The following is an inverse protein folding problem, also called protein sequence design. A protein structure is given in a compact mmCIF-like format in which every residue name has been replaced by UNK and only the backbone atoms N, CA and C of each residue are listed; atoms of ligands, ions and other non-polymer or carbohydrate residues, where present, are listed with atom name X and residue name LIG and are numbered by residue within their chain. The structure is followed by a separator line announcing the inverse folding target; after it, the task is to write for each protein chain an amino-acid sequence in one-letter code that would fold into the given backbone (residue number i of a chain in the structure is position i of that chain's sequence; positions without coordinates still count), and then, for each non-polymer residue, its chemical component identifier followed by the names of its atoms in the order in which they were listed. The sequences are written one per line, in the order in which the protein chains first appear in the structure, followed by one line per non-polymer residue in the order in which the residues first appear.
data_IF_120038419375
#
_entry.id   IF_120038419375
#
_cell.length_a   1.000
_cell.length_b   1.000
_cell.length_c   1.000
_cell.angle_alpha   90.00
_cell.angle_beta   90.00
_cell.angle_gamma   90.00
#
_symmetry.space_group_name_H-M   'P 1'
#
loop_
_entity.id
_entity.type
_entity.pdbx_description
1 polymer ?
#
# COMPACT_ATOMS: atom_id res chain seq x y z
N UNK A 1 15.87 -24.26 -3.48
CA UNK A 1 14.85 -24.43 -1.98
C UNK A 1 13.31 -25.32 -2.03
N UNK A 2 13.27 -26.01 -1.54
CA UNK A 2 11.92 -26.65 -1.53
C UNK A 2 10.78 -25.52 -0.89
N UNK A 3 9.90 -25.24 -2.01
CA UNK A 3 8.42 -24.01 -1.70
C UNK A 3 7.59 -24.95 -1.28
N UNK A 4 6.76 -24.16 -0.39
CA UNK A 4 5.81 -24.85 0.53
C UNK A 4 4.37 -23.52 0.47
N UNK A 5 3.47 -23.62 -0.30
CA UNK A 5 2.46 -22.78 -1.16
C UNK A 5 1.08 -23.22 0.21
N UNK A 6 1.21 -23.73 1.40
CA UNK A 6 0.59 -23.73 2.17
C UNK A 6 -0.28 -21.98 2.93
N UNK A 7 -1.60 -22.15 3.41
CA UNK A 7 -2.11 -20.79 3.51
C UNK A 7 -1.50 -20.67 5.17
N UNK A 8 -1.46 -19.83 5.50
CA UNK A 8 -1.03 -19.60 6.85
C UNK A 8 -2.24 -19.05 7.90
N UNK A 9 -2.42 -19.40 9.28
CA UNK A 9 -3.28 -19.03 10.08
C UNK A 9 -3.01 -18.54 10.86
N UNK A 10 -3.17 -17.38 11.49
CA UNK A 10 -2.39 -16.27 12.29
C UNK A 10 -2.67 -16.67 13.93
N UNK A 11 -2.40 -17.41 14.81
CA UNK A 11 -2.92 -17.42 16.03
C UNK A 11 -2.97 -16.55 16.95
N UNK A 12 -2.40 -16.66 17.78
CA UNK A 12 -2.12 -15.61 19.31
C UNK A 12 -1.58 -14.85 19.15
N UNK A 13 -1.55 -13.38 19.58
CA UNK A 13 -0.45 -12.59 19.73
C UNK A 13 -0.08 -12.06 21.27
N UNK A 14 0.69 -12.05 21.65
CA UNK A 14 0.96 -11.79 23.35
C UNK A 14 2.37 -10.93 23.43
N UNK A 15 2.52 -10.86 24.07
CA UNK A 15 3.63 -9.74 24.82
C UNK A 15 4.47 -10.86 26.13
N UNK A 16 5.47 -10.89 26.28
CA UNK A 16 6.50 -11.72 27.18
C UNK A 16 7.09 -11.63 27.88
N UNK A 17 7.48 -10.81 29.25
CA UNK A 17 8.33 -10.66 30.33
C UNK A 17 8.10 -9.26 30.55
N UNK A 18 9.28 -8.48 30.50
CA UNK A 18 9.53 -7.17 31.57
C UNK A 18 8.93 -6.03 30.69
N UNK A 19 7.86 -5.94 31.24
CA UNK A 19 6.89 -4.88 30.78
C UNK A 19 5.47 -5.45 29.74
N UNK A 20 5.26 -5.81 30.05
CA UNK A 20 4.39 -7.06 28.84
C UNK A 20 2.90 -6.10 28.91
N UNK A 21 3.07 -5.43 29.61
CA UNK A 21 1.43 -4.65 30.21
C UNK A 21 1.80 -3.43 29.51
N UNK A 22 2.85 -3.02 29.48
CA UNK A 22 3.52 -1.43 29.18
C UNK A 22 3.46 -1.33 27.29
N UNK A 23 3.92 -2.64 26.91
CA UNK A 23 4.15 -3.03 25.50
C UNK A 23 2.63 -3.49 25.09
N UNK A 24 2.64 -2.34 23.73
CA UNK A 24 1.74 -2.41 23.01
C UNK A 24 1.88 -3.79 21.74
N UNK A 25 0.82 -4.46 21.46
CA UNK A 25 0.99 -5.85 20.56
C UNK A 25 1.22 -5.13 19.26
N UNK A 26 2.44 -6.41 18.79
CA UNK A 26 2.48 -6.03 17.26
C UNK A 26 1.33 -6.84 16.61
N UNK A 27 0.62 -6.05 15.43
CA UNK A 27 -0.40 -6.43 14.44
C UNK A 27 0.53 -7.67 13.28
N UNK A 28 -0.56 -8.38 12.76
CA UNK A 28 -0.07 -9.09 11.76
C UNK A 28 -0.97 -9.73 10.57
N UNK A 29 -0.50 -9.66 9.43
CA UNK A 29 -1.51 -9.87 8.24
C UNK A 29 -0.86 -11.07 7.50
N UNK A 30 -1.20 -12.02 6.95
CA UNK A 30 -0.53 -12.90 5.77
C UNK A 30 -1.55 -12.58 4.92
N UNK A 31 -0.78 -12.86 3.59
CA UNK A 31 -1.48 -12.58 2.20
C UNK A 31 -0.81 -13.42 1.18
N UNK A 32 -1.58 -14.32 0.61
CA UNK A 32 -1.25 -15.24 -0.06
C UNK A 32 -1.50 -15.04 -1.41
N UNK A 33 -0.48 -14.71 -2.47
CA UNK A 33 -0.60 -14.41 -3.91
C UNK A 33 -0.16 -15.79 -4.55
N UNK A 34 -0.88 -15.66 -6.19
CA UNK A 34 -0.61 -17.19 -7.14
C UNK A 34 0.82 -17.27 -6.87
N UNK A 35 2.00 -16.67 -6.48
CA UNK A 35 3.21 -16.97 -6.90
C UNK A 35 4.33 -16.91 -5.49
N UNK A 36 3.63 -15.69 -4.19
CA UNK A 36 3.97 -15.57 -3.45
C UNK A 36 3.52 -15.90 -2.32
N UNK A 37 4.37 -15.73 -1.13
CA UNK A 37 3.87 -15.55 0.24
C UNK A 37 3.95 -14.58 1.08
N UNK A 38 3.43 -13.71 1.95
CA UNK A 38 3.72 -12.79 2.48
C UNK A 38 3.28 -12.30 4.07
N UNK A 39 4.06 -12.74 4.91
CA UNK A 39 3.39 -12.19 6.38
C UNK A 39 4.18 -10.94 6.75
N UNK A 40 3.34 -10.20 7.10
CA UNK A 40 3.62 -8.81 7.00
C UNK A 40 3.33 -8.83 9.07
N UNK A 41 4.11 -7.85 9.77
CA UNK A 41 3.98 -7.61 10.91
C UNK A 41 4.69 -6.49 11.00
N UNK A 42 3.68 -5.84 11.80
CA UNK A 42 4.08 -4.22 12.15
C UNK A 42 4.35 -3.96 13.75
N UNK A 43 5.38 -3.16 14.14
CA UNK A 43 5.65 -2.78 15.37
C UNK A 43 5.37 -2.01 15.50
N UNK A 44 4.68 -1.83 17.04
CA UNK A 44 4.52 -0.72 17.58
C UNK A 44 5.08 0.37 17.63
N UNK A 45 6.59 0.24 17.89
CA UNK A 45 7.43 1.35 17.87
C UNK A 45 8.52 1.41 16.24
N UNK A 46 9.33 2.44 16.34
CA UNK A 46 10.13 2.73 15.21
C UNK A 46 11.11 1.56 15.33
N UNK A 47 11.27 0.38 14.44
CA UNK A 47 12.04 -0.30 14.56
C UNK A 47 13.31 -0.19 14.46
N UNK A 48 13.55 1.10 14.07
CA UNK A 48 15.41 1.18 14.24
C UNK A 48 15.26 2.01 16.23
N UNK A 49 14.34 1.64 16.86
CA UNK A 49 14.60 2.44 18.36
C UNK A 49 15.37 0.68 18.97
N UNK A 50 15.94 -0.09 18.40
CA UNK A 50 16.84 -0.81 19.59
C UNK A 50 15.90 -2.20 19.51
N UNK A 51 14.82 -2.22 18.64
CA UNK A 51 14.69 -3.67 18.83
C UNK A 51 16.02 -4.55 18.14
N UNK A 52 15.91 -5.78 19.31
CA UNK A 52 17.18 -6.56 19.28
C UNK A 52 16.62 -7.63 18.18
N UNK A 53 16.81 -8.39 18.77
CA UNK A 53 16.79 -10.16 17.89
C UNK A 53 15.19 -10.54 17.07
N UNK A 54 14.78 -11.03 16.44
CA UNK A 54 13.87 -11.31 15.27
C UNK A 54 14.15 -12.75 15.39
N UNK A 55 13.65 -13.93 16.09
CA UNK A 55 13.52 -15.39 15.94
C UNK A 55 11.86 -16.45 15.21
N UNK A 56 12.09 -16.73 14.44
CA UNK A 56 11.33 -17.82 13.78
C UNK A 56 11.07 -19.59 14.47
N UNK A 57 10.29 -19.87 15.26
CA UNK A 57 10.59 -20.97 16.10
C UNK A 57 9.60 -22.26 15.73
N UNK A 58 9.99 -23.48 15.50
CA UNK A 58 9.44 -24.62 15.36
C UNK A 58 8.85 -24.97 16.03
N UNK A 59 7.94 -25.39 16.54
CA UNK A 59 7.03 -25.50 18.13
C UNK A 59 7.29 -27.09 18.49
N UNK A 60 7.46 -27.75 17.51
CA UNK A 60 7.19 -29.17 17.48
C UNK A 60 8.25 -29.57 17.62
N UNK A 61 9.71 -29.11 17.88
CA UNK A 61 11.22 -29.17 17.40
C UNK A 61 11.74 -28.38 18.47
N UNK A 62 11.19 -27.29 19.11
CA UNK A 62 11.83 -25.91 19.50
C UNK A 62 12.94 -25.49 19.00
N UNK A 63 13.11 -25.66 17.35
CA UNK A 63 14.47 -24.71 16.72
C UNK A 63 14.28 -23.84 16.28
N UNK A 64 14.90 -22.86 16.23
CA UNK A 64 15.35 -21.88 15.28
C UNK A 64 15.29 -22.19 14.23
N UNK A 65 14.33 -21.72 13.25
CA UNK A 65 14.64 -22.00 11.61
C UNK A 65 15.56 -21.23 11.58
N UNK A 66 14.98 -19.41 11.95
CA UNK A 66 16.02 -18.15 11.43
C UNK A 66 15.97 -17.63 12.43
N UNK A 67 17.30 -16.31 12.62
CA UNK A 67 17.35 -15.85 13.37
C UNK A 67 18.16 -14.43 12.87
N UNK A 68 17.88 -13.07 13.40
CA UNK A 68 18.59 -12.17 12.76
C UNK A 68 18.38 -11.07 13.53
N UNK A 69 18.97 -9.50 13.18
CA UNK A 69 18.25 -8.31 13.84
C UNK A 69 17.48 -8.00 13.33
N UNK A 70 16.38 -7.34 13.90
CA UNK A 70 14.88 -7.09 13.51
C UNK A 70 15.55 -5.54 12.30
N UNK A 71 16.25 -5.07 12.56
CA UNK A 71 16.93 -3.84 11.64
C UNK A 71 17.32 -4.38 10.27
N UNK A 72 17.56 -5.57 10.06
CA UNK A 72 17.90 -6.07 8.62
C UNK A 72 16.79 -6.98 8.21
N UNK A 73 15.54 -6.87 8.41
CA UNK A 73 14.38 -7.51 8.32
C UNK A 73 13.10 -6.60 8.46
N UNK A 74 13.33 -4.99 8.61
CA UNK A 74 12.81 -3.43 8.17
C UNK A 74 12.76 -3.43 6.81
N UNK A 75 11.38 -3.06 6.57
CA UNK A 75 11.07 -2.64 5.68
C UNK A 75 10.29 -1.13 6.14
N UNK A 76 11.53 -0.17 5.65
CA UNK A 76 10.97 1.59 6.28
C UNK A 76 11.16 1.48 7.71
N UNK A 77 9.93 1.91 8.46
CA UNK A 77 10.35 2.01 9.78
C UNK A 77 9.89 1.26 10.94
N UNK A 78 8.25 0.42 10.61
CA UNK A 78 7.84 -0.31 11.55
C UNK A 78 7.55 -1.66 10.94
N UNK A 79 7.86 -1.99 10.02
CA UNK A 79 7.03 -3.21 9.04
C UNK A 79 7.93 -4.20 8.98
N UNK A 80 8.33 -5.48 8.67
CA UNK A 80 8.85 -6.81 8.90
C UNK A 80 7.88 -7.21 7.78
N UNK A 81 8.71 -7.49 6.63
CA UNK A 81 8.03 -8.82 5.28
C UNK A 81 8.87 -9.70 5.55
N UNK A 82 8.06 -10.34 5.67
CA UNK A 82 8.46 -12.17 5.64
C UNK A 82 8.06 -12.74 4.54
N UNK A 83 9.14 -13.24 3.51
CA UNK A 83 8.50 -14.40 2.60
C UNK A 83 8.24 -15.81 3.90
N UNK A 84 6.97 -16.38 3.45
CA UNK A 84 7.55 -17.59 4.20
C UNK A 84 7.31 -19.18 3.52
N UNK A 85 7.61 -19.00 1.97
CA UNK A 85 7.98 -20.09 1.26
C UNK A 85 8.99 -21.18 1.52
N UNK A 86 9.73 -20.96 2.23
CA UNK A 86 10.61 -22.00 2.48
C UNK A 86 10.56 -22.28 4.05
N UNK A 87 9.14 -21.72 4.33
CA UNK A 87 8.53 -22.59 5.54
C UNK A 87 7.73 -23.78 5.19
N UNK A 88 8.21 -25.01 5.97
CA UNK A 88 7.50 -26.13 5.57
C UNK A 88 6.05 -26.11 6.46
N UNK A 89 4.92 -26.86 6.13
CA UNK A 89 3.56 -27.09 6.90
C UNK A 89 4.26 -27.45 8.70
N UNK A 90 3.91 -26.96 9.46
CA UNK A 90 3.91 -26.56 10.88
C UNK A 90 3.40 -25.86 12.25
N UNK A 91 3.73 -25.84 13.06
CA UNK A 91 3.03 -24.92 14.20
C UNK A 91 4.24 -24.14 13.95
N UNK A 92 3.90 -22.53 14.37
CA UNK A 92 5.29 -21.45 14.61
C UNK A 92 5.01 -20.76 15.29
N UNK A 93 6.06 -19.97 16.38
CA UNK A 93 6.20 -18.68 16.64
C UNK A 93 7.02 -17.67 15.66
N UNK A 94 6.86 -16.48 15.79
CA UNK A 94 7.75 -15.33 15.99
C UNK A 94 8.02 -14.80 17.14
N UNK A 95 9.12 -15.01 17.56
CA UNK A 95 9.76 -13.67 19.01
C UNK A 95 10.35 -12.63 18.46
N UNK A 96 9.94 -11.81 19.00
CA UNK A 96 10.68 -10.52 18.41
C UNK A 96 11.18 -10.18 19.98
N UNK A 97 12.42 -9.39 20.46
CA UNK A 97 13.02 -8.97 21.52
C UNK A 97 12.49 -7.16 21.42
N UNK A 98 11.92 -6.62 22.15
CA UNK A 98 11.64 -5.30 22.48
C UNK A 98 12.68 -5.26 23.60
N UNK A 99 12.70 -3.65 22.92
CA UNK A 99 13.63 -2.69 23.68
C UNK A 99 13.60 -2.14 25.51
N UNK A 100 12.20 -2.78 25.49
CA UNK A 100 11.76 -2.25 27.18
C UNK A 100 12.20 -3.69 28.13
N UNK A 101 12.74 -4.40 27.26
CA UNK A 101 13.41 -5.91 27.95
C UNK A 101 11.86 -7.01 27.96
N UNK A 102 10.81 -6.78 27.10
CA UNK A 102 10.27 -8.50 26.99
C UNK A 102 10.41 -8.43 25.49
N UNK A 103 9.23 -9.13 25.37
CA UNK A 103 9.60 -9.81 23.32
C UNK A 103 7.74 -9.77 23.49
N UNK A 104 7.54 -9.43 22.08
CA UNK A 104 6.75 -10.21 20.87
C UNK A 104 6.41 -10.97 20.69
N UNK A 105 5.31 -12.51 20.81
CA UNK A 105 5.40 -13.30 20.07
C UNK A 105 3.81 -13.79 19.43
N UNK A 106 4.25 -13.89 18.10
CA UNK A 106 3.19 -14.21 17.11
C UNK A 106 3.37 -15.59 16.61
N UNK A 107 2.11 -16.20 16.87
CA UNK A 107 1.84 -17.96 16.61
C UNK A 107 1.22 -17.97 15.97
N UNK A 108 1.32 -18.86 14.79
CA UNK A 108 0.51 -19.24 13.69
C UNK A 108 0.77 -20.80 12.67
N UNK A 109 0.02 -20.96 12.23
CA UNK A 109 0.20 -22.79 11.51
C UNK A 109 0.24 -22.37 10.24
N UNK A 110 1.34 -23.08 9.81
CA UNK A 110 1.08 -23.54 8.74
C UNK A 110 0.97 -24.33 8.12
N UNK A 111 -0.56 -24.83 6.51
CA UNK A 111 -1.31 -25.81 6.71
C UNK A 111 -0.35 -26.27 5.12
N UNK A 112 -0.62 -27.55 5.01
CA UNK A 112 -0.57 -28.59 3.43
C UNK A 112 -1.15 -27.57 2.47
N UNK A 113 -0.52 -27.61 0.95
CA UNK A 113 -0.93 -26.85 -0.38
C UNK A 113 -2.14 -27.59 -0.36
N UNK A 114 -3.70 -27.07 -0.67
CA UNK A 114 -4.45 -27.07 -0.89
C UNK A 114 -5.71 -27.48 0.62
N UNK A 115 -4.96 -27.41 1.82
CA UNK A 115 -5.79 -27.38 2.83
C UNK A 115 -6.58 -26.10 3.21
N UNK A 116 -7.40 -26.09 3.15
CA UNK A 116 -8.23 -24.33 3.36
C UNK A 116 -8.54 -24.43 4.92
N UNK A 117 -8.12 -23.95 5.63
CA UNK A 117 -8.44 -23.88 7.23
C UNK A 117 -10.35 -23.84 7.44
N UNK A 118 -10.51 -24.60 8.06
CA UNK A 118 -12.10 -24.53 8.21
C UNK A 118 -12.42 -23.37 9.39
N UNK A 119 -12.87 -22.65 8.77
CA UNK A 119 -12.96 -21.10 9.73
C UNK A 119 -14.02 -22.03 10.95
N UNK A 120 -13.63 -22.48 11.68
CA UNK A 120 -15.17 -21.88 13.14
C UNK A 120 -15.35 -20.63 13.17
N UNK A 121 -15.63 -20.25 12.10
CA UNK A 121 -16.13 -18.81 12.66
C UNK A 121 -17.33 -18.53 13.38
N UNK A 122 -16.98 -18.38 15.00
CA UNK A 122 -18.45 -17.49 15.69
C UNK A 122 -16.85 -16.09 16.10
N UNK A 123 -17.01 -15.52 15.60
CA UNK A 123 -17.36 -13.92 15.22
C UNK A 123 -18.57 -13.84 14.21
N UNK A 124 -19.70 -12.74 15.36
CA UNK A 124 -20.76 -12.46 14.88
C UNK A 124 -20.78 -11.98 13.54
N UNK A 125 -20.69 -12.67 12.50
CA UNK A 125 -20.77 -11.69 11.04
C UNK A 125 -21.89 -10.50 11.35
N UNK A 126 -21.62 -9.58 10.79
CA UNK A 126 -22.40 -7.99 11.57
C UNK A 126 -23.37 -8.57 10.73
N UNK A 127 -23.87 -8.37 11.42
CA UNK A 127 -25.51 -8.97 10.64
C UNK A 127 -26.09 -7.60 9.62
N UNK A 128 -25.69 -8.37 8.03
CA UNK A 128 -25.78 -7.25 7.21
C UNK A 128 -27.63 -7.22 6.99
N UNK A 129 -28.45 -8.31 7.83
CA UNK A 129 -29.35 -8.31 8.17
C UNK A 129 -30.12 -6.74 8.43
N UNK A 130 -29.53 -6.33 9.18
CA UNK A 130 -29.99 -4.70 9.33
C UNK A 130 -30.10 -3.99 8.15
N UNK A 131 -31.29 -3.91 7.43
CA UNK A 131 -31.81 -2.96 6.66
C UNK A 131 -30.87 -1.62 6.74
N UNK A 132 -30.15 -0.75 6.36
CA UNK A 132 -30.01 0.43 6.89
C UNK A 132 -31.13 1.26 7.75
N UNK A 133 -30.76 1.96 8.56
CA UNK A 133 -31.36 2.62 9.45
C UNK A 133 -32.77 3.72 8.58
N UNK A 134 -33.31 3.49 8.29
CA UNK A 134 -34.49 4.23 7.51
C UNK A 134 -34.75 5.66 8.29
N UNK A 135 -34.28 6.27 8.30
CA UNK A 135 -34.75 8.08 9.01
C UNK A 135 -35.76 8.53 7.91
N UNK A 136 -36.73 8.45 8.87
CA UNK A 136 -38.25 9.28 8.38
C UNK A 136 -38.15 10.68 8.52
N UNK A 137 -38.66 11.90 8.71
CA UNK A 137 -39.03 13.22 8.60
C UNK A 137 -40.48 13.20 9.40
N UNK A 138 -40.89 14.17 10.09
CA UNK A 138 -41.84 14.47 10.57
C UNK A 138 -43.39 14.00 10.38
N UNK A 139 -43.09 13.91 8.59
CA UNK A 139 -44.84 13.54 8.17
C UNK A 139 -44.06 12.21 7.59
N UNK A 140 -43.54 11.87 7.80
CA UNK A 140 -43.56 10.10 7.55
C UNK A 140 -42.83 9.87 6.37
N UNK A 141 -41.93 10.64 5.23
CA UNK A 141 -41.24 9.84 4.29
C UNK A 141 -39.81 9.46 4.59
N UNK A 142 -39.27 8.88 3.67
CA UNK A 142 -38.05 8.53 4.23
C UNK A 142 -37.03 9.59 3.63
N UNK A 143 -35.96 9.76 4.36
CA UNK A 143 -34.93 11.15 4.03
C UNK A 143 -33.87 10.20 3.14
N UNK A 144 -33.38 11.00 2.38
CA UNK A 144 -32.04 9.96 1.17
C UNK A 144 -31.15 9.50 2.29
N UNK A 145 -30.51 8.69 2.09
CA UNK A 145 -29.27 7.99 3.01
C UNK A 145 -28.00 8.58 1.61
N UNK A 146 -28.59 10.26 2.13
CA UNK A 146 -27.17 11.08 1.69
C UNK A 146 -25.55 10.41 1.93
N UNK A 147 -25.25 9.63 2.63
CA UNK A 147 -23.92 9.16 3.15
C UNK A 147 -23.54 7.97 2.19
N UNK A 148 -24.82 7.06 1.65
CA UNK A 148 -24.48 5.94 0.64
C UNK A 148 -24.23 6.58 -0.57
N UNK A 149 -24.50 7.77 -1.03
CA UNK A 149 -23.86 8.89 -2.04
C UNK A 149 -22.79 8.92 -2.14
N UNK A 150 -22.44 9.91 -1.17
CA UNK A 150 -21.04 10.39 -0.55
C UNK A 150 -20.01 9.52 -0.87
N UNK A 151 -20.19 8.15 -0.44
CA UNK A 151 -18.99 7.26 -0.30
C UNK A 151 -19.06 6.38 -1.54
N UNK A 152 -20.29 6.26 -2.15
CA UNK A 152 -19.74 5.62 -3.68
C UNK A 152 -18.89 6.82 -4.66
N UNK A 153 -19.23 8.33 -4.48
CA UNK A 153 -18.77 8.97 -5.61
C UNK A 153 -17.19 9.12 -4.65
N UNK A 154 -16.58 8.71 -3.31
CA UNK A 154 -15.48 8.93 -2.84
C UNK A 154 -14.66 7.55 -3.31
N UNK A 155 -15.54 6.43 -3.09
CA UNK A 155 -15.05 5.41 -3.69
C UNK A 155 -14.61 5.01 -5.15
N UNK A 156 -15.32 6.01 -6.49
CA UNK A 156 -14.96 5.90 -7.43
C UNK A 156 -13.86 7.08 -8.03
N UNK A 157 -13.83 7.98 -6.97
CA UNK A 157 -12.98 9.03 -7.08
C UNK A 157 -11.42 8.22 -6.87
N UNK A 158 -11.27 7.77 -5.41
CA UNK A 158 -10.01 7.47 -5.08
C UNK A 158 -9.45 6.28 -6.19
N UNK A 159 -10.85 4.90 -7.03
CA UNK A 159 -10.43 4.36 -7.84
C UNK A 159 -9.73 4.71 -9.36
N UNK A 160 -9.99 5.94 -9.54
CA UNK A 160 -10.02 6.57 -10.38
C UNK A 160 -8.19 7.02 -10.24
N UNK A 161 -7.84 7.59 -9.19
CA UNK A 161 -6.71 8.07 -8.80
C UNK A 161 -5.76 6.52 -9.00
N UNK A 162 -5.98 5.99 -8.24
CA UNK A 162 -4.96 4.69 -8.15
C UNK A 162 -4.77 4.19 -9.59
N UNK A 163 -5.42 4.39 -10.77
CA UNK A 163 -5.28 3.83 -12.21
C UNK A 163 -4.15 5.12 -12.39
N UNK A 164 -3.96 6.05 -12.45
CA UNK A 164 -3.13 6.92 -13.14
C UNK A 164 -1.98 6.62 -13.61
N UNK A 165 -1.49 6.72 -14.60
CA UNK A 165 -0.22 6.26 -14.85
C UNK A 165 0.49 7.04 -16.30
N UNK A 166 1.66 6.90 -16.06
CA UNK A 166 2.74 8.01 -17.72
C UNK A 166 2.91 6.82 -18.31
N UNK A 167 2.93 6.85 -19.55
CA UNK A 167 3.46 6.16 -20.51
C UNK A 167 4.61 7.13 -21.49
N UNK A 168 5.50 6.86 -21.79
CA UNK A 168 6.60 7.30 -22.57
C UNK A 168 6.66 6.72 -23.83
N UNK A 169 6.61 7.51 -25.20
CA UNK A 169 7.13 7.54 -26.31
C UNK A 169 8.19 8.64 -26.72
N UNK A 170 8.92 7.94 -27.69
CA UNK A 170 10.22 8.63 -28.40
C UNK A 170 11.40 8.41 -28.18
N UNK A 171 12.36 8.86 -27.94
CA UNK A 171 13.91 8.99 -27.87
C UNK A 171 13.84 10.01 -26.31
N UNK A 172 15.63 9.91 -26.68
CA UNK A 172 16.14 10.65 -24.95
C UNK A 172 15.85 12.24 -24.96
N UNK A 173 15.98 12.80 -26.41
CA UNK A 173 15.66 14.26 -27.10
C UNK A 173 14.62 14.75 -27.01
N UNK A 174 13.36 14.59 -27.16
CA UNK A 174 11.99 14.67 -27.90
C UNK A 174 11.30 13.04 -27.81
N UNK A 175 9.98 13.48 -27.56
CA UNK A 175 9.06 12.74 -27.79
C UNK A 175 7.51 13.13 -27.29
N UNK A 176 7.13 12.20 -26.51
CA UNK A 176 5.47 12.39 -25.88
C UNK A 176 5.06 11.82 -24.89
N UNK A 177 4.68 11.91 -23.91
CA UNK A 177 4.08 11.88 -22.39
C UNK A 177 2.57 11.33 -22.39
N UNK A 178 2.20 10.65 -22.27
CA UNK A 178 1.24 9.86 -22.48
C UNK A 178 0.78 9.35 -21.07
N UNK A 179 -0.68 11.09 -20.26
CA UNK A 179 -1.42 10.32 -18.90
C UNK A 179 -2.19 9.28 -19.32
N UNK A 180 -2.36 8.32 -18.35
CA UNK A 180 -3.91 7.82 -18.43
C UNK A 180 -4.64 7.60 -17.01
N UNK A 181 -5.48 7.94 -17.16
CA UNK A 181 -6.46 7.86 -15.95
C UNK A 181 -7.82 7.11 -16.33
N UNK A 182 -8.45 6.07 -16.24
CA UNK A 182 -9.76 5.59 -16.87
C UNK A 182 -9.23 5.74 -18.32
N UNK A 183 -10.70 6.67 -18.71
CA UNK A 183 -10.86 6.33 -20.09
C UNK A 183 -10.61 8.06 -20.37
N UNK A 184 -9.85 8.51 -19.06
CA UNK A 184 -9.10 9.78 -20.06
C UNK A 184 -7.49 9.87 -20.84
N UNK A 185 -7.33 10.05 -21.96
CA UNK A 185 -5.97 9.71 -22.59
C UNK A 185 -5.49 11.40 -22.90
N UNK A 186 -4.35 11.86 -22.38
CA UNK A 186 -4.07 12.91 -22.71
C UNK A 186 -2.50 12.85 -22.98
N UNK A 187 -2.21 13.06 -24.26
CA UNK A 187 -0.81 13.49 -24.85
C UNK A 187 0.09 14.56 -24.76
N UNK A 188 1.12 15.06 -24.14
CA UNK A 188 1.87 16.05 -23.94
C UNK A 188 3.09 15.48 -24.51
N UNK A 189 4.01 16.80 -25.60
CA UNK A 189 4.99 16.75 -26.04
C UNK A 189 6.03 17.21 -24.92
N UNK A 190 7.24 16.61 -25.15
CA UNK A 190 8.72 17.00 -24.35
C UNK A 190 9.65 17.16 -25.49
N UNK A 191 10.65 17.92 -24.81
CA UNK A 191 12.19 17.67 -25.31
C UNK A 191 12.58 18.03 -24.12
N UNK A 192 14.56 17.98 -24.55
CA UNK A 192 15.36 18.31 -23.74
C UNK A 192 15.80 19.95 -23.65
N UNK A 193 15.92 20.50 -22.85
CA UNK A 193 15.83 21.85 -22.81
C UNK A 193 17.06 22.87 -23.03
N UNK A 194 16.95 24.21 -22.94
CA UNK A 194 18.63 24.81 -23.41
C UNK A 194 18.57 25.01 -22.18
N UNK A 195 20.15 25.35 -21.99
CA UNK A 195 20.91 26.44 -20.92
C UNK A 195 20.53 26.06 -19.57
N UNK A 196 19.65 26.31 -18.56
CA UNK A 196 19.21 26.15 -17.25
C UNK A 196 18.06 25.17 -17.38
N UNK A 197 17.12 25.17 -18.19
CA UNK A 197 16.09 23.77 -18.26
C UNK A 197 17.11 23.02 -19.28
N UNK A 198 17.16 21.46 -18.18
CA UNK A 198 16.99 20.60 -18.90
C UNK A 198 16.26 19.75 -20.00
N UNK A 199 14.94 20.18 -19.21
CA UNK A 199 13.70 19.25 -19.48
C UNK A 199 12.71 19.99 -19.83
N UNK A 200 11.40 19.80 -21.01
CA UNK A 200 10.63 20.55 -20.90
C UNK A 200 9.70 19.60 -21.19
N UNK A 201 8.15 20.16 -20.71
CA UNK A 201 6.73 19.35 -21.39
C UNK A 201 5.68 20.45 -21.72
N UNK A 202 5.52 20.61 -22.98
CA UNK A 202 4.55 21.62 -23.60
C UNK A 202 3.09 20.86 -22.90
N UNK A 203 2.16 22.22 -22.27
CA UNK A 203 1.15 21.88 -21.76
C UNK A 203 0.62 22.97 -22.70
N UNK A 204 -1.13 22.86 -22.93
CA UNK A 204 -1.84 23.37 -23.22
C UNK A 204 -1.91 24.41 -22.07
N UNK A 205 -2.08 25.86 -22.62
CA UNK A 205 -2.82 27.11 -22.02
C UNK A 205 -4.45 26.80 -21.32
N UNK A 206 -4.17 27.80 -20.56
CA UNK A 206 -5.79 27.33 -19.88
C UNK A 206 -7.05 27.77 -20.26
N UNK A 207 -6.80 28.70 -21.26
CA UNK A 207 -7.67 28.98 -22.37
C UNK A 207 -8.22 27.93 -23.70
N UNK A 208 -7.23 26.86 -23.54
CA UNK A 208 -7.28 26.18 -24.52
C UNK A 208 -7.23 24.54 -23.55
N UNK A 209 -7.15 24.82 -22.66
CA UNK A 209 -7.19 23.30 -22.20
C UNK A 209 -8.14 22.22 -21.96
N UNK A 210 -9.80 22.71 -21.88
CA UNK A 210 -10.93 21.77 -22.14
C UNK A 210 -11.26 21.37 -23.77
N UNK A 211 -10.84 22.76 -24.74
CA UNK A 211 -10.99 22.16 -26.13
C UNK A 211 -9.87 21.00 -26.56
N UNK A 212 -8.21 21.10 -25.60
CA UNK A 212 -7.26 20.25 -26.14
C UNK A 212 -7.77 18.94 -25.73
N UNK A 213 -8.00 19.04 -24.31
CA UNK A 213 -7.75 17.38 -23.37
C UNK A 213 -9.33 17.19 -23.36
N UNK A 214 -10.54 17.87 -23.84
CA UNK A 214 -11.45 17.15 -23.56
C UNK A 214 -11.93 17.33 -21.71
N UNK A 215 -11.28 17.75 -21.01
CA UNK A 215 -11.02 17.37 -19.41
C UNK A 215 -11.24 19.05 -18.92
N UNK A 216 -12.12 18.27 -18.06
CA UNK A 216 -12.57 20.16 -17.60
C UNK A 216 -10.93 20.70 -16.72
N UNK A 217 -11.14 22.14 -16.58
CA UNK A 217 -10.49 23.12 -16.10
C UNK A 217 -9.87 23.15 -14.93
N UNK A 218 -11.06 22.28 -14.01
CA UNK A 218 -10.84 22.23 -12.60
C UNK A 218 -9.90 21.10 -12.01
N UNK A 219 -10.06 20.25 -13.02
CA UNK A 219 -8.69 19.04 -13.16
C UNK A 219 -7.06 19.38 -13.46
N UNK A 220 -7.52 20.48 -14.52
CA UNK A 220 -5.90 20.53 -15.04
C UNK A 220 -4.57 20.44 -13.50
N UNK A 221 -5.15 21.10 -12.81
CA UNK A 221 -4.13 21.48 -11.58
C UNK A 221 -3.17 20.18 -10.76
N UNK A 222 -4.22 19.66 -11.07
CA UNK A 222 -4.25 18.12 -10.70
C UNK A 222 -3.27 17.06 -11.24
N UNK A 223 -3.61 17.10 -12.38
CA UNK A 223 -3.21 16.08 -13.56
C UNK A 223 -2.02 16.94 -13.77
N UNK A 224 -1.60 17.98 -14.01
CA UNK A 224 -0.19 18.39 -14.15
C UNK A 224 0.66 18.58 -12.96
N UNK A 225 0.14 18.47 -11.54
CA UNK A 225 0.85 17.90 -10.41
C UNK A 225 1.72 16.29 -10.54
N UNK A 226 0.39 15.77 -10.74
CA UNK A 226 0.92 14.28 -10.92
C UNK A 226 2.00 14.02 -12.38
N UNK A 227 1.53 14.65 -13.62
CA UNK A 227 1.99 14.45 -14.89
C UNK A 227 3.85 15.12 -13.90
N UNK A 228 4.05 16.35 -13.40
CA UNK A 228 5.44 16.65 -13.22
C UNK A 228 5.83 15.91 -12.17
N UNK A 229 5.44 15.59 -10.49
CA UNK A 229 6.18 14.51 -9.68
C UNK A 229 6.07 13.10 -10.61
N UNK A 230 5.57 12.54 -10.91
CA UNK A 230 5.90 11.42 -11.92
C UNK A 230 7.13 11.48 -12.59
N UNK A 231 7.37 12.27 -13.80
CA UNK A 231 8.23 12.07 -14.21
C UNK A 231 9.30 12.96 -14.11
N UNK A 232 9.44 13.55 -12.59
CA UNK A 232 10.65 13.62 -11.91
C UNK A 232 10.92 12.44 -10.74
N UNK A 233 10.42 11.93 -10.56
CA UNK A 233 10.62 10.33 -9.98
C UNK A 233 11.00 9.75 -10.71
N UNK A 234 10.54 9.28 -11.82
CA UNK A 234 11.10 8.09 -12.99
C UNK A 234 12.02 8.18 -14.06
N UNK A 235 12.49 9.77 -13.90
CA UNK A 235 13.02 9.97 -14.93
C UNK A 235 14.35 11.46 -14.57
N UNK A 236 13.70 11.95 -13.72
CA UNK A 236 15.22 12.88 -13.25
C UNK A 236 15.01 13.45 -11.28
N UNK A 237 15.25 12.08 -10.93
CA UNK A 237 15.21 12.28 -8.85
C UNK A 237 15.82 13.73 -8.38
N UNK A 238 16.73 14.36 -9.12
CA UNK A 238 17.75 14.88 -8.71
C UNK A 238 17.16 16.53 -8.87
N UNK A 239 16.69 16.63 -10.41
CA UNK A 239 15.68 17.82 -10.92
C UNK A 239 14.82 18.22 -10.02
N UNK A 240 14.62 19.67 -10.08
CA UNK A 240 13.60 20.88 -9.58
C UNK A 240 12.60 20.69 -10.82
N UNK A 241 11.06 21.02 -10.41
CA UNK A 241 10.11 21.22 -11.80
C UNK A 241 9.39 22.54 -11.31
N UNK A 242 8.79 23.26 -12.02
CA UNK A 242 7.74 24.15 -11.96
C UNK A 242 7.09 24.57 -12.81
N UNK A 243 5.86 24.33 -12.58
CA UNK A 243 4.43 24.48 -13.41
C UNK A 243 4.04 25.33 -13.73
N UNK A 244 4.22 26.24 -15.05
CA UNK A 244 3.95 27.60 -16.25
C UNK A 244 2.78 27.01 -16.74
N UNK A 245 2.36 28.81 -17.33
CA UNK A 245 1.11 28.27 -18.15
C UNK A 245 0.96 27.22 -19.39
N UNK A 246 2.08 27.56 -19.58
CA UNK A 246 2.15 26.99 -21.20
C UNK A 246 3.38 25.69 -21.00
N UNK A 247 3.88 25.36 -19.77
CA UNK A 247 4.71 24.15 -19.54
C UNK A 247 4.93 23.57 -18.24
N UNK A 248 5.67 22.22 -17.92
CA UNK A 248 6.35 21.91 -16.74
C UNK A 248 7.67 21.77 -17.44
N UNK A 249 8.62 22.85 -16.71
CA UNK A 249 9.75 23.11 -16.94
C UNK A 249 10.85 21.65 -15.65
N UNK A 250 12.13 21.49 -16.27
CA UNK A 250 13.15 20.61 -15.11
C UNK A 250 14.08 21.36 -15.21
N UNK A 251 15.04 21.35 -13.67
CA UNK A 251 16.09 22.35 -13.92
C UNK A 251 16.66 21.32 -12.72
#
# INVERSE_FOLDING_TARGET
MKQYFGIIKLGKIENRGKGEDEIELVKARFVHYPDSQQLTIWLPLYGGQDYGTIRLVDQKTGKFIEEGAVADRLSGSIQILWDTLGIPPGEYSIEIEHPKGGQHILWFEKFKQGVIPSEKVSAPIPDNTSRPIEYRDGFGNLLPNEDLILREKLTKDMAGKFSRHLRYEGNFRSGYITYTEGNIVLRFYHEMGGGACHFYIDIPAESAWEAATKTPLHRRADILEFVAGTVQQEKAPSWRYEIKADGIYYY
#
